data_IF_191059044961
#
_entry.id   IF_191059044961
#
_cell.length_a   1.000
_cell.length_b   1.000
_cell.length_c   1.000
_cell.angle_alpha   90.00
_cell.angle_beta   90.00
_cell.angle_gamma   90.00
#
_symmetry.space_group_name_H-M   'P 1'
#
loop_
_entity.id
_entity.type
_entity.pdbx_description
1 polymer ?
#
# COMPACT_ATOMS: atom_id res chain seq x y z
N UNK A 1 34.21 15.67 -17.69
CA UNK A 1 34.88 14.87 -16.48
C UNK A 1 33.46 14.35 -15.24
N UNK A 2 33.71 13.31 -14.79
CA UNK A 2 32.94 12.44 -13.92
C UNK A 2 33.38 13.14 -12.40
N UNK A 3 32.59 13.53 -11.83
CA UNK A 3 32.95 14.05 -10.16
C UNK A 3 33.03 12.23 -9.54
N UNK A 4 34.30 12.64 -8.49
CA UNK A 4 34.53 12.11 -7.68
C UNK A 4 33.31 11.63 -6.84
N UNK A 5 32.61 9.76 -6.50
CA UNK A 5 31.93 10.16 -5.73
C UNK A 5 31.57 10.56 -4.18
N UNK A 6 32.80 10.71 -3.69
CA UNK A 6 33.04 11.86 -2.65
C UNK A 6 32.97 13.22 -2.65
N UNK A 7 33.58 13.47 -3.77
CA UNK A 7 33.41 15.01 -3.79
C UNK A 7 31.72 15.25 -4.19
N UNK A 8 31.12 14.61 -4.72
CA UNK A 8 29.38 14.44 -5.15
C UNK A 8 29.34 14.54 -3.72
N UNK A 9 29.29 13.63 -2.58
CA UNK A 9 28.67 13.86 -1.49
C UNK A 9 29.21 14.64 -0.81
N UNK A 10 29.95 15.73 -1.03
CA UNK A 10 30.82 17.01 -0.09
C UNK A 10 29.94 17.86 -0.66
N UNK A 11 29.93 18.30 -2.36
CA UNK A 11 29.00 18.95 -2.41
C UNK A 11 26.95 18.96 -1.99
N UNK A 12 26.72 17.65 -1.99
CA UNK A 12 25.86 17.51 -1.45
C UNK A 12 25.29 17.92 -0.36
N UNK A 13 25.86 17.49 0.79
CA UNK A 13 26.24 17.64 2.73
C UNK A 13 26.36 19.03 2.95
N UNK A 14 27.22 19.90 1.79
CA UNK A 14 27.43 21.69 1.74
C UNK A 14 26.44 21.87 1.37
N UNK A 15 25.64 21.73 0.44
CA UNK A 15 24.22 22.21 -0.40
C UNK A 15 23.00 21.91 0.89
N UNK A 16 22.79 20.83 1.57
CA UNK A 16 21.94 20.57 2.38
C UNK A 16 22.37 21.52 3.55
N UNK A 17 23.70 21.31 4.01
CA UNK A 17 23.91 22.51 5.66
C UNK A 17 23.44 24.32 4.35
N UNK A 18 22.96 24.53 3.66
CA UNK A 18 22.55 25.66 3.31
C UNK A 18 23.53 26.32 2.47
N UNK A 19 24.70 25.73 1.88
CA UNK A 19 25.78 26.30 0.82
C UNK A 19 24.88 27.04 -0.19
N UNK A 20 25.99 28.13 -1.21
CA UNK A 20 25.46 28.47 -2.14
C UNK A 20 25.29 27.78 -3.35
N UNK A 21 24.62 27.18 -4.54
CA UNK A 21 24.73 26.73 -5.66
C UNK A 21 25.68 27.14 -6.86
N UNK A 22 25.87 28.61 -6.43
CA UNK A 22 26.87 29.32 -7.21
C UNK A 22 28.09 29.13 -7.17
N UNK A 23 28.44 28.28 -5.81
CA UNK A 23 29.94 27.57 -5.73
C UNK A 23 30.36 26.64 -6.55
N UNK A 24 29.27 25.88 -6.88
CA UNK A 24 29.37 24.70 -7.81
C UNK A 24 29.38 24.41 -9.42
N UNK A 25 30.62 24.75 -10.34
CA UNK A 25 30.38 24.54 -11.11
C UNK A 25 29.59 23.90 -12.36
N UNK A 26 28.85 24.63 -13.46
CA UNK A 26 27.66 24.59 -13.84
C UNK A 26 27.77 23.05 -14.62
N UNK A 27 28.76 22.56 -14.89
CA UNK A 27 29.04 20.89 -15.65
C UNK A 27 28.70 20.22 -14.70
N UNK A 28 28.94 19.88 -13.43
CA UNK A 28 28.78 19.40 -12.33
C UNK A 28 27.12 19.43 -11.94
N UNK A 29 26.18 20.06 -12.31
CA UNK A 29 24.79 20.38 -11.81
C UNK A 29 24.12 19.12 -12.19
N UNK A 30 24.00 18.25 -13.24
CA UNK A 30 23.19 17.11 -13.37
C UNK A 30 23.98 15.80 -12.68
N UNK A 31 24.70 15.73 -12.33
CA UNK A 31 25.14 14.97 -11.44
C UNK A 31 24.84 15.05 -9.99
N UNK A 32 24.76 16.09 -9.38
CA UNK A 32 23.97 16.02 -8.09
C UNK A 32 22.43 16.32 -7.73
N UNK A 33 21.86 15.79 -8.92
CA UNK A 33 20.29 15.93 -9.24
C UNK A 33 19.95 14.29 -8.46
N UNK A 34 20.48 13.02 -8.66
CA UNK A 34 20.06 11.87 -8.01
C UNK A 34 20.86 11.74 -6.27
N UNK A 35 21.93 11.83 -6.00
CA UNK A 35 22.12 12.12 -5.00
C UNK A 35 21.61 13.62 -3.97
N UNK A 36 20.58 14.10 -4.29
CA UNK A 36 19.67 15.47 -3.64
C UNK A 36 18.70 14.73 -4.03
N UNK A 37 17.98 13.44 -4.49
CA UNK A 37 16.90 13.31 -4.19
C UNK A 37 16.97 12.10 -2.60
N UNK A 38 17.99 11.33 -3.32
CA UNK A 38 18.28 10.36 -1.96
C UNK A 38 18.41 11.12 -0.76
N UNK A 39 19.13 12.17 -0.56
CA UNK A 39 19.30 13.28 0.35
C UNK A 39 17.69 13.89 1.07
N UNK A 40 16.87 14.01 -0.26
CA UNK A 40 15.68 14.38 -0.09
C UNK A 40 14.62 13.30 0.86
N UNK A 41 14.89 12.00 0.02
CA UNK A 41 14.38 11.32 1.15
C UNK A 41 14.53 10.73 2.31
N UNK A 42 16.01 10.84 2.67
CA UNK A 42 16.40 10.57 3.73
C UNK A 42 16.12 11.70 5.11
N UNK A 43 15.60 12.89 4.28
CA UNK A 43 15.54 14.18 5.05
C UNK A 43 13.85 14.23 5.41
N UNK A 44 12.75 13.14 4.89
CA UNK A 44 11.61 12.89 4.82
C UNK A 44 11.10 11.50 5.96
N UNK A 45 12.23 10.55 5.82
CA UNK A 45 12.35 9.74 6.66
C UNK A 45 12.77 10.20 8.26
N UNK A 46 13.39 11.13 7.88
CA UNK A 46 14.17 11.89 9.28
C UNK A 46 13.25 12.93 10.01
N UNK A 47 12.03 13.64 9.27
CA UNK A 47 10.75 14.26 9.67
C UNK A 47 11.28 15.58 9.76
N UNK A 48 12.52 16.13 9.10
CA UNK A 48 13.27 17.39 9.19
C UNK A 48 12.34 18.01 7.41
N UNK A 49 11.33 19.16 8.06
CA UNK A 49 10.64 19.55 7.11
C UNK A 49 11.01 20.82 6.01
N UNK A 50 12.24 21.49 6.70
CA UNK A 50 12.70 22.45 6.96
C UNK A 50 14.27 22.21 5.43
N UNK A 51 14.70 21.00 5.91
CA UNK A 51 15.26 20.28 5.12
C UNK A 51 15.20 19.97 3.39
N UNK A 52 14.21 19.35 3.57
CA UNK A 52 12.82 18.97 2.85
C UNK A 52 12.77 20.02 1.40
N UNK A 53 12.20 21.28 2.35
CA UNK A 53 11.73 22.40 1.45
C UNK A 53 12.97 23.15 0.77
N UNK A 54 14.30 22.86 1.27
CA UNK A 54 15.25 23.35 0.69
C UNK A 54 16.36 23.09 -0.36
N UNK A 55 15.91 21.44 -0.25
CA UNK A 55 16.41 20.53 -1.07
C UNK A 55 15.52 21.21 -2.36
N UNK A 56 14.39 20.74 -2.08
CA UNK A 56 13.44 21.13 -3.67
C UNK A 56 13.44 22.43 -3.89
N UNK A 57 13.40 23.24 -3.40
CA UNK A 57 13.65 24.43 -4.07
C UNK A 57 15.24 24.92 -4.99
N UNK A 58 16.59 24.07 -4.46
CA UNK A 58 17.70 23.46 -4.79
C UNK A 58 17.89 22.79 -6.06
N UNK A 59 16.59 21.46 -5.99
CA UNK A 59 16.48 20.97 -7.27
C UNK A 59 15.51 21.53 -8.08
N UNK A 60 14.50 22.77 -7.82
CA UNK A 60 14.19 23.83 -8.72
C UNK A 60 14.83 24.36 -10.04
N UNK A 61 15.98 24.97 -9.09
CA UNK A 61 17.06 25.74 -9.77
C UNK A 61 18.05 24.91 -10.83
N UNK A 62 18.19 23.48 -10.23
CA UNK A 62 19.20 22.62 -10.78
C UNK A 62 18.56 22.11 -12.42
N UNK A 63 17.65 22.40 -12.20
CA UNK A 63 15.86 22.06 -13.62
C UNK A 63 16.26 23.31 -14.29
N UNK A 64 16.03 24.49 -14.06
CA UNK A 64 15.77 25.56 -14.97
C UNK A 64 17.20 26.56 -15.41
N UNK A 65 18.37 25.30 -15.55
CA UNK A 65 19.63 25.81 -15.90
C UNK A 65 19.63 24.96 -17.24
N UNK A 66 19.00 23.81 -17.91
CA UNK A 66 19.11 23.04 -19.25
C UNK A 66 18.63 24.00 -20.28
N UNK A 67 17.51 24.44 -20.09
CA UNK A 67 16.72 25.25 -21.51
C UNK A 67 16.85 27.09 -21.19
N UNK A 68 17.74 27.41 -21.56
CA UNK A 68 17.28 29.02 -21.17
C UNK A 68 18.50 29.49 -22.47
N UNK A 69 18.62 28.94 -23.48
CA UNK A 69 18.27 29.72 -24.62
C UNK A 69 17.23 30.72 -25.00
N UNK A 70 17.26 31.90 -24.47
CA UNK A 70 16.05 32.95 -25.05
C UNK A 70 14.96 33.12 -25.85
N UNK A 71 13.85 32.60 -25.01
CA UNK A 71 12.36 33.11 -25.40
C UNK A 71 11.18 33.60 -24.37
N UNK A 72 10.85 34.76 -26.00
CA UNK A 72 10.15 35.65 -25.31
C UNK A 72 9.16 35.51 -24.24
N UNK A 73 8.21 35.69 -23.69
CA UNK A 73 7.16 36.46 -23.39
C UNK A 73 5.78 36.12 -24.23
N UNK A 74 5.73 34.46 -24.12
CA UNK A 74 4.76 33.65 -24.60
C UNK A 74 2.86 34.43 -24.21
N UNK A 75 2.39 35.19 -24.86
CA UNK A 75 1.03 35.78 -25.25
C UNK A 75 0.57 34.06 -25.27
N UNK A 76 -0.44 33.97 -24.64
CA UNK A 76 -1.78 32.99 -24.41
C UNK A 76 -2.43 33.16 -26.16
N UNK A 77 -1.85 31.80 -26.75
CA UNK A 77 -2.66 31.85 -27.99
C UNK A 77 -3.79 30.64 -27.33
N UNK A 78 -5.18 30.88 -27.46
CA UNK A 78 -6.36 29.94 -27.13
C UNK A 78 -6.29 29.06 -28.69
N UNK A 79 -5.51 28.02 -28.89
CA UNK A 79 -5.95 27.09 -29.62
C UNK A 79 -7.17 26.18 -29.74
N UNK A 80 -8.00 27.07 -30.79
CA UNK A 80 -9.16 27.10 -30.84
C UNK A 80 -8.94 25.74 -32.44
N UNK A 81 -8.86 24.50 -31.82
CA UNK A 81 -9.43 23.29 -33.00
C UNK A 81 -10.15 23.40 -33.78
N UNK A 82 -10.55 24.79 -34.97
CA UNK A 82 -11.49 24.77 -35.81
C UNK A 82 -11.17 23.35 -36.58
N UNK A 83 -11.95 22.12 -36.32
CA UNK A 83 -12.02 20.89 -37.73
C UNK A 83 -12.99 21.87 -38.85
N UNK A 84 -12.55 22.20 -39.47
CA UNK A 84 -12.95 22.70 -41.03
C UNK A 84 -13.31 21.81 -41.78
N UNK A 85 -14.53 20.69 -41.44
CA UNK A 85 -15.27 20.21 -42.06
C UNK A 85 -15.73 20.77 -43.24
N UNK A 86 -15.51 20.77 -44.82
CA UNK A 86 -15.81 20.77 -46.08
C UNK A 86 -17.02 20.16 -46.48
N UNK A 87 -17.95 20.78 -45.46
CA UNK A 87 -19.86 20.57 -45.83
C UNK A 87 -19.68 21.35 -47.29
N UNK A 88 -20.26 20.81 -48.17
CA UNK A 88 -20.98 21.68 -49.83
C UNK A 88 -21.91 22.84 -49.08
N UNK A 89 -21.09 24.16 -49.41
CA UNK A 89 -21.81 25.02 -48.81
C UNK A 89 -23.70 25.23 -49.50
N UNK A 90 -24.12 24.88 -49.48
CA UNK A 90 -25.62 24.48 -49.46
C UNK A 90 -25.90 25.68 -49.40
N UNK A 91 -26.86 26.71 -50.35
CA UNK A 91 -27.44 27.89 -49.74
C UNK A 91 -28.08 28.13 -48.83
N UNK A 92 -28.36 28.45 -47.90
CA UNK A 92 -28.72 28.69 -46.70
C UNK A 92 -30.31 29.40 -46.94
N UNK A 93 -30.62 29.68 -48.04
CA UNK A 93 -31.52 30.72 -48.62
C UNK A 93 -32.65 30.01 -48.38
N UNK A 94 -32.47 28.60 -49.45
CA UNK A 94 -33.93 28.21 -49.54
C UNK A 94 -34.70 27.24 -48.23
N UNK A 95 -33.16 27.12 -47.75
CA UNK A 95 -33.54 25.96 -45.95
C UNK A 95 -34.52 27.37 -45.10
N UNK A 96 -34.04 28.68 -45.16
CA UNK A 96 -35.16 29.82 -44.44
C UNK A 96 -36.62 29.87 -45.11
N UNK A 97 -36.40 29.86 -46.20
CA UNK A 97 -37.67 30.13 -46.85
C UNK A 97 -38.75 28.84 -46.65
N UNK A 98 -37.77 27.42 -46.65
CA UNK A 98 -38.74 26.33 -46.45
C UNK A 98 -39.36 26.16 -45.25
N UNK A 99 -38.05 26.80 -43.74
CA UNK A 99 -38.65 26.87 -42.89
C UNK A 99 -39.88 27.91 -42.74
N UNK A 100 -39.90 29.21 -43.29
CA UNK A 100 -41.36 30.12 -43.41
C UNK A 100 -42.36 29.33 -43.71
N UNK A 101 -42.16 28.37 -44.70
CA UNK A 101 -43.25 27.35 -45.77
C UNK A 101 -44.13 26.43 -44.66
N UNK A 102 -43.45 26.37 -43.11
CA UNK A 102 -43.94 25.68 -42.36
C UNK A 102 -43.01 24.19 -42.33
N UNK A 103 -41.48 23.78 -42.76
CA UNK A 103 -41.07 22.66 -42.31
C UNK A 103 -40.35 22.61 -40.61
N UNK A 104 -41.03 21.89 -40.26
CA UNK A 104 -40.34 21.33 -38.78
C UNK A 104 -39.24 22.12 -38.40
N UNK A 105 -38.72 22.55 -37.44
CA UNK A 105 -37.56 22.80 -36.84
C UNK A 105 -36.70 21.84 -36.28
N UNK A 106 -37.13 20.94 -36.29
CA UNK A 106 -36.45 19.46 -35.87
C UNK A 106 -35.31 18.81 -36.76
N UNK A 107 -35.81 18.93 -38.38
CA UNK A 107 -35.31 18.72 -39.69
C UNK A 107 -33.85 19.55 -40.05
N UNK A 108 -33.32 20.60 -39.19
CA UNK A 108 -32.10 21.73 -39.32
C UNK A 108 -31.17 20.85 -38.40
N UNK A 109 -29.93 20.17 -39.25
CA UNK A 109 -28.47 19.74 -38.47
C UNK A 109 -28.48 20.88 -37.59
N UNK A 110 -27.98 20.96 -36.32
CA UNK A 110 -27.23 21.47 -34.85
C UNK A 110 -26.30 22.55 -35.69
N UNK A 111 -25.65 22.01 -36.47
CA UNK A 111 -24.26 22.26 -36.79
C UNK A 111 -24.74 23.85 -37.73
N UNK A 112 -25.76 23.68 -38.89
CA UNK A 112 -26.37 24.65 -39.71
C UNK A 112 -27.44 25.48 -38.67
N UNK A 113 -27.72 25.53 -37.45
CA UNK A 113 -28.43 26.43 -36.75
C UNK A 113 -28.10 27.74 -36.56
N UNK A 114 -26.84 28.31 -36.56
CA UNK A 114 -26.25 29.12 -36.48
C UNK A 114 -26.30 30.13 -37.43
N UNK A 115 -26.00 29.55 -38.69
CA UNK A 115 -26.05 30.40 -40.19
C UNK A 115 -27.82 30.24 -40.76
N UNK A 116 -28.62 29.38 -40.30
CA UNK A 116 -29.78 29.65 -40.26
C UNK A 116 -30.44 30.65 -39.54
N UNK A 117 -30.42 30.66 -38.23
CA UNK A 117 -30.93 31.93 -37.37
C UNK A 117 -30.26 33.43 -37.83
N UNK A 118 -29.55 33.65 -38.60
CA UNK A 118 -28.79 34.83 -39.00
C UNK A 118 -29.28 34.85 -40.26
N UNK A 119 -29.73 34.22 -41.20
CA UNK A 119 -30.42 33.96 -42.25
C UNK A 119 -32.39 34.52 -41.88
N UNK A 120 -32.66 34.03 -41.10
CA UNK A 120 -34.27 34.53 -40.61
C UNK A 120 -34.01 35.93 -39.92
N UNK A 121 -33.06 36.31 -39.27
CA UNK A 121 -32.75 37.85 -38.81
C UNK A 121 -32.37 38.47 -40.04
N UNK A 122 -32.19 38.66 -41.83
CA UNK A 122 -31.75 39.11 -42.26
C UNK A 122 -33.19 38.86 -43.09
N UNK A 123 -33.77 37.81 -43.26
CA UNK A 123 -35.25 37.88 -43.18
C UNK A 123 -36.72 38.75 -42.97
N UNK A 124 -35.89 39.02 -41.28
CA UNK A 124 -36.62 40.03 -40.87
C UNK A 124 -36.16 41.32 -41.79
N UNK A 125 -35.61 41.80 -41.69
CA UNK A 125 -35.16 43.18 -41.99
C UNK A 125 -36.09 43.16 -43.80
N UNK A 126 -35.85 42.00 -44.31
CA UNK A 126 -36.68 42.05 -45.90
C UNK A 126 -38.10 42.38 -45.44
N UNK A 127 -38.88 41.68 -44.53
CA UNK A 127 -40.16 41.78 -44.24
C UNK A 127 -40.61 42.79 -43.34
N UNK A 128 -39.73 43.94 -42.99
CA UNK A 128 -39.85 44.69 -42.40
C UNK A 128 -40.35 46.21 -43.42
N UNK A 129 -39.04 45.96 -44.71
CA UNK A 129 -39.25 46.80 -45.70
C UNK A 129 -41.16 46.67 -46.36
N UNK A 130 -41.42 45.48 -46.32
CA UNK A 130 -42.97 44.75 -46.98
C UNK A 130 -43.96 45.03 -45.95
N UNK A 131 -43.64 45.05 -45.17
CA UNK A 131 -44.63 45.70 -43.62
C UNK A 131 -45.60 44.88 -43.84
N UNK A 132 -44.71 43.21 -43.83
CA UNK A 132 -45.75 41.61 -43.56
C UNK A 132 -45.56 41.72 -41.70
N UNK A 133 -46.57 41.82 -41.04
CA UNK A 133 -45.74 41.80 -39.39
C UNK A 133 -46.52 40.37 -39.21
N UNK A 134 -47.27 39.51 -39.67
CA UNK A 134 -47.41 38.05 -39.62
C UNK A 134 -45.69 37.45 -39.93
N UNK A 135 -45.51 37.27 -41.28
CA UNK A 135 -44.49 36.78 -41.19
C UNK A 135 -42.91 37.22 -40.49
N UNK A 136 -42.93 38.33 -40.02
CA UNK A 136 -42.48 38.53 -39.04
C UNK A 136 -42.35 38.33 -37.73
N UNK A 137 -43.42 37.81 -36.77
CA UNK A 137 -43.84 37.09 -35.55
C UNK A 137 -43.61 35.78 -35.94
N UNK A 138 -43.91 35.13 -37.14
CA UNK A 138 -43.22 33.69 -37.56
C UNK A 138 -41.97 33.54 -37.49
N UNK A 139 -41.19 34.31 -38.44
CA UNK A 139 -39.75 34.59 -37.93
C UNK A 139 -39.41 34.98 -37.08
N UNK A 140 -40.17 35.31 -35.80
CA UNK A 140 -39.08 36.38 -34.32
C UNK A 140 -39.34 34.26 -33.74
N UNK A 141 -40.63 33.75 -33.61
CA UNK A 141 -41.21 32.29 -32.93
C UNK A 141 -39.63 31.44 -33.76
N UNK A 142 -39.84 31.27 -34.84
CA UNK A 142 -39.02 30.35 -35.04
C UNK A 142 -37.14 30.84 -34.94
N UNK A 143 -37.12 32.20 -34.70
CA UNK A 143 -35.66 32.24 -33.98
C UNK A 143 -35.43 31.67 -32.49
N UNK A 144 -36.47 31.82 -32.02
CA UNK A 144 -36.75 31.62 -30.41
C UNK A 144 -36.75 30.12 -30.40
N UNK A 145 -37.10 29.40 -31.03
CA UNK A 145 -36.90 27.96 -30.70
C UNK A 145 -35.79 27.56 -31.62
N UNK A 146 -35.58 27.81 -32.70
CA UNK A 146 -34.16 27.56 -32.93
C UNK A 146 -32.97 27.98 -32.14
N UNK A 147 -33.27 29.24 -31.78
CA UNK A 147 -32.07 29.68 -30.42
C UNK A 147 -32.30 28.38 -29.14
N UNK A 148 -33.47 28.19 -28.62
CA UNK A 148 -33.71 27.24 -27.82
C UNK A 148 -32.97 25.77 -28.08
N UNK A 149 -33.04 25.18 -29.66
CA UNK A 149 -32.41 24.20 -29.91
C UNK A 149 -31.25 23.53 -29.91
N UNK A 150 -30.28 25.61 -30.10
CA UNK A 150 -29.13 25.52 -30.08
C UNK A 150 -28.17 25.23 -28.90
N UNK A 151 -29.07 26.02 -27.87
CA UNK A 151 -28.86 26.08 -26.16
C UNK A 151 -28.85 24.40 -26.08
N UNK A 152 -29.88 23.67 -25.98
CA UNK A 152 -29.96 22.39 -25.87
C UNK A 152 -28.55 21.05 -26.47
N UNK A 153 -28.67 21.36 -27.78
CA UNK A 153 -27.49 20.48 -28.94
C UNK A 153 -26.11 21.00 -28.03
N UNK A 154 -26.02 23.02 -27.52
CA UNK A 154 -24.45 22.72 -26.92
C UNK A 154 -24.62 22.22 -25.74
N UNK A 155 -25.49 22.39 -24.73
CA UNK A 155 -25.60 21.39 -23.50
C UNK A 155 -25.25 20.09 -23.72
N UNK A 156 -25.91 19.33 -24.59
CA UNK A 156 -25.55 17.75 -25.01
C UNK A 156 -24.19 17.38 -25.45
N UNK A 157 -23.88 18.44 -26.27
CA UNK A 157 -22.37 17.86 -26.39
C UNK A 157 -21.62 18.56 -25.15
N UNK A 158 -22.03 19.59 -24.12
CA UNK A 158 -20.94 19.74 -23.66
C UNK A 158 -21.24 18.73 -22.24
N UNK A 159 -22.13 17.44 -21.87
CA UNK A 159 -22.18 17.00 -21.12
C UNK A 159 -21.57 15.38 -21.92
N UNK A 160 -22.10 14.94 -23.27
CA UNK A 160 -21.40 14.03 -23.90
C UNK A 160 -19.54 14.40 -23.37
N UNK A 161 -18.90 15.43 -23.59
CA UNK A 161 -17.85 15.40 -23.43
C UNK A 161 -17.51 15.26 -22.07
N UNK A 162 -18.28 15.81 -21.37
CA UNK A 162 -18.02 15.93 -19.63
C UNK A 162 -17.95 14.56 -19.12
N UNK A 163 -19.15 13.48 -19.96
CA UNK A 163 -19.24 12.04 -19.75
C UNK A 163 -17.89 11.28 -20.42
N UNK A 164 -17.34 11.57 -21.79
CA UNK A 164 -15.75 11.24 -22.34
C UNK A 164 -14.82 11.14 -21.34
N UNK A 165 -14.80 12.11 -20.54
CA UNK A 165 -13.70 12.42 -19.73
C UNK A 165 -13.61 11.55 -18.53
N UNK A 166 -15.14 11.26 -18.08
CA UNK A 166 -15.37 10.78 -16.91
C UNK A 166 -15.02 9.01 -17.19
N UNK A 167 -15.12 8.92 -18.04
CA UNK A 167 -15.42 7.04 -18.49
C UNK A 167 -13.53 7.15 -18.82
N UNK A 168 -12.75 8.11 -19.19
CA UNK A 168 -11.24 8.03 -19.28
C UNK A 168 -10.85 7.87 -18.15
N UNK A 169 -11.34 8.51 -17.05
CA UNK A 169 -10.89 8.16 -15.15
C UNK A 169 -10.88 7.02 -14.88
N UNK A 170 -12.46 6.43 -15.19
CA UNK A 170 -12.54 5.45 -14.67
C UNK A 170 -11.79 4.29 -15.34
N UNK A 171 -11.70 4.16 -16.98
CA UNK A 171 -11.01 2.84 -16.84
C UNK A 171 -9.38 3.24 -16.68
N UNK A 172 -8.83 4.38 -16.28
CA UNK A 172 -7.70 4.66 -15.40
C UNK A 172 -7.12 4.33 -14.66
N UNK A 173 -8.51 4.35 -13.22
CA UNK A 173 -8.20 3.74 -12.04
C UNK A 173 -9.02 2.58 -11.72
N UNK A 174 -9.69 1.93 -12.72
CA UNK A 174 -9.60 0.52 -13.47
C UNK A 174 -8.72 -0.22 -13.39
N UNK A 175 -7.67 0.30 -14.63
CA UNK A 175 -6.28 -0.55 -14.90
C UNK A 175 -5.97 -0.31 -13.53
N UNK A 176 -5.26 1.22 -13.23
CA UNK A 176 -4.66 0.94 -11.63
C UNK A 176 -5.19 -0.21 -10.63
N UNK A 177 -6.09 -0.11 -10.35
CA UNK A 177 -6.81 -1.18 -9.53
C UNK A 177 -6.82 -2.36 -9.42
N UNK A 178 -6.75 -2.69 -10.87
CA UNK A 178 -6.12 -4.15 -10.89
C UNK A 178 -4.48 -4.40 -11.25
N UNK A 179 -3.58 -3.55 -11.33
CA UNK A 179 -2.47 -3.51 -10.93
C UNK A 179 -1.99 -3.93 -9.88
N UNK A 180 -2.41 -3.15 -8.90
CA UNK A 180 -2.51 -2.85 -7.71
C UNK A 180 -2.81 -4.38 -6.84
N UNK A 181 -3.73 -5.01 -7.05
CA UNK A 181 -4.04 -6.29 -6.76
C UNK A 181 -3.31 -7.12 -7.26
N UNK A 182 -2.77 -7.36 -8.67
CA UNK A 182 -1.93 -8.13 -9.02
C UNK A 182 -0.48 -8.00 -8.66
N UNK A 183 -0.01 -6.85 -7.81
CA UNK A 183 1.33 -6.53 -7.94
C UNK A 183 1.14 -7.22 -5.95
N UNK A 184 0.16 -6.63 -5.33
CA UNK A 184 -0.21 -7.24 -3.81
C UNK A 184 -0.10 -8.92 -4.15
N UNK A 185 -1.08 -9.94 -5.05
CA UNK A 185 -1.08 -10.74 -5.14
C UNK A 185 0.29 -11.53 -5.29
N UNK A 186 1.26 -10.93 -6.05
CA UNK A 186 2.30 -11.31 -6.20
C UNK A 186 2.98 -11.76 -5.32
N UNK A 187 2.91 -10.59 -4.27
CA UNK A 187 3.72 -10.16 -3.59
C UNK A 187 3.27 -11.38 -2.34
N UNK A 188 2.18 -11.83 -1.93
CA UNK A 188 1.70 -13.03 -0.76
C UNK A 188 2.00 -13.99 -1.46
N UNK A 189 2.10 -14.49 -2.76
CA UNK A 189 2.71 -15.27 -3.37
C UNK A 189 3.81 -15.81 -2.96
N UNK A 190 5.03 -14.60 -3.24
CA UNK A 190 6.39 -14.67 -2.79
C UNK A 190 6.62 -14.75 -1.06
N UNK A 191 5.55 -14.61 -0.59
CA UNK A 191 5.86 -14.71 1.31
C UNK A 191 5.16 -15.54 1.18
N UNK A 192 4.56 -16.80 0.83
CA UNK A 192 3.82 -17.81 0.72
C UNK A 192 5.45 -18.68 0.55
N UNK A 193 5.55 -18.49 -0.36
CA UNK A 193 6.78 -19.35 -0.91
C UNK A 193 8.07 -19.25 0.54
N UNK A 194 8.76 -18.26 0.47
CA UNK A 194 9.35 -18.07 1.65
C UNK A 194 9.33 -18.26 2.83
N UNK A 195 8.03 -18.46 3.36
CA UNK A 195 6.89 -19.02 4.31
C UNK A 195 7.71 -20.66 4.30
N UNK A 196 7.26 -21.11 3.29
CA UNK A 196 7.22 -22.86 3.03
C UNK A 196 9.06 -23.11 2.80
N UNK A 197 9.49 -22.53 2.19
CA UNK A 197 11.26 -22.53 2.47
C UNK A 197 11.74 -22.51 3.57
N UNK A 198 11.46 -21.66 4.24
CA UNK A 198 12.38 -21.05 5.99
C UNK A 198 11.48 -22.64 7.01
N UNK A 199 10.31 -22.86 6.49
CA UNK A 199 9.58 -23.46 7.38
C UNK A 199 10.64 -25.17 7.41
N UNK A 200 10.13 -25.56 5.69
CA UNK A 200 11.04 -26.47 5.48
C UNK A 200 12.70 -27.08 6.00
N UNK A 201 13.60 -25.50 5.76
CA UNK A 201 14.79 -25.83 6.77
C UNK A 201 14.36 -25.82 8.03
N UNK A 202 13.97 -25.09 8.62
CA UNK A 202 13.87 -24.88 10.15
C UNK A 202 13.37 -26.71 10.68
N UNK A 203 12.49 -27.52 10.19
CA UNK A 203 12.43 -28.55 10.19
C UNK A 203 13.55 -29.68 10.10
N UNK A 204 13.75 -29.47 8.93
CA UNK A 204 15.55 -30.17 8.27
C UNK A 204 16.13 -30.29 9.52
N UNK A 205 17.04 -29.22 9.96
CA UNK A 205 17.41 -28.48 11.14
C UNK A 205 16.81 -29.56 12.39
N UNK A 206 16.09 -29.49 12.74
CA UNK A 206 15.32 -29.97 13.80
C UNK A 206 15.56 -31.77 14.11
N UNK A 207 15.21 -31.95 12.57
CA UNK A 207 15.37 -33.36 12.35
C UNK A 207 16.80 -34.20 12.20
N UNK A 208 17.37 -33.10 11.89
CA UNK A 208 19.13 -33.55 12.14
C UNK A 208 19.54 -33.34 13.64
N UNK A 209 19.54 -32.32 13.92
CA UNK A 209 19.69 -32.49 15.64
C UNK A 209 18.77 -33.49 16.66
N UNK A 210 17.75 -34.31 15.85
CA UNK A 210 17.02 -35.17 16.55
C UNK A 210 18.31 -36.34 16.28
N UNK A 211 18.55 -36.41 14.98
CA UNK A 211 19.47 -38.11 14.64
C UNK A 211 20.70 -37.60 15.35
N UNK A 212 21.20 -36.65 15.45
CA UNK A 212 22.83 -36.30 16.43
C UNK A 212 22.68 -36.57 18.00
N UNK A 213 21.39 -36.01 18.30
CA UNK A 213 20.70 -36.55 19.69
C UNK A 213 20.69 -38.29 19.98
N UNK A 214 20.58 -38.52 18.61
CA UNK A 214 20.35 -40.53 18.80
C UNK A 214 21.51 -40.86 18.96
N UNK A 215 22.24 -40.44 17.91
CA UNK A 215 23.82 -40.75 17.59
C UNK A 215 24.42 -40.94 18.98
N UNK A 216 24.33 -39.40 19.58
CA UNK A 216 24.85 -39.24 20.77
C UNK A 216 24.81 -40.71 22.04
N UNK A 217 23.67 -41.27 21.37
CA UNK A 217 23.70 -42.37 22.27
C UNK A 217 24.68 -43.33 22.83
N UNK A 218 25.45 -43.33 24.33
CA UNK A 218 26.76 -43.94 24.42
C UNK A 218 26.53 -45.74 24.45
N UNK A 219 27.51 -46.06 23.48
CA UNK A 219 27.37 -47.70 23.84
C UNK A 219 27.83 -48.22 24.90
N UNK A 220 28.46 -47.36 26.28
CA UNK A 220 28.78 -47.91 27.44
C UNK A 220 28.08 -46.54 28.26
N UNK A 221 27.94 -46.82 29.54
CA UNK A 221 27.49 -45.80 30.18
C UNK A 221 27.84 -44.85 30.18
N UNK A 222 27.87 -43.53 30.78
CA UNK A 222 28.82 -42.62 31.24
C UNK A 222 28.84 -42.81 32.65
N UNK A 223 30.19 -42.49 33.18
CA UNK A 223 31.04 -43.10 34.55
C UNK A 223 29.76 -41.77 35.79
N UNK A 224 29.33 -41.24 35.41
CA UNK A 224 28.39 -40.67 36.54
C UNK A 224 27.17 -41.81 36.61
N UNK A 225 26.70 -42.72 35.58
CA UNK A 225 25.86 -43.40 35.86
C UNK A 225 26.50 -44.76 36.26
N UNK A 226 27.92 -45.43 36.34
CA UNK A 226 28.51 -46.57 36.21
C UNK A 226 28.93 -46.76 38.01
N UNK A 227 28.52 -45.64 38.99
CA UNK A 227 29.13 -45.64 40.61
C UNK A 227 28.62 -46.89 40.76
N UNK A 228 29.07 -47.83 41.43
CA UNK A 228 28.44 -48.83 42.27
C UNK A 228 28.45 -48.49 44.02
N UNK A 229 27.27 -49.08 44.77
CA UNK A 229 26.91 -48.87 46.23
C UNK A 229 28.15 -48.93 47.19
N UNK A 230 28.30 -48.40 47.81
CA UNK A 230 28.86 -48.99 48.83
C UNK A 230 29.39 -50.11 49.20
N UNK A 231 28.22 -50.63 49.52
CA UNK A 231 28.35 -52.07 50.02
C UNK A 231 28.56 -52.95 48.89
N UNK A 232 28.32 -52.96 46.89
CA UNK A 232 28.92 -53.92 46.59
C UNK A 232 30.68 -53.36 46.46
N UNK A 233 30.96 -52.71 46.78
CA UNK A 233 32.87 -51.99 47.59
C UNK A 233 33.00 -52.82 48.67
N UNK A 234 32.07 -52.60 49.24
CA UNK A 234 32.47 -53.70 51.00
C UNK A 234 32.67 -55.21 50.36
N UNK A 235 32.06 -55.30 49.74
CA UNK A 235 31.78 -57.21 49.40
C UNK A 235 32.62 -57.13 48.69
N UNK A 236 33.37 -56.37 47.67
CA UNK A 236 34.95 -56.50 46.81
C UNK A 236 36.08 -56.43 47.78
N UNK A 237 36.01 -55.41 48.57
CA UNK A 237 36.96 -54.79 49.77
C UNK A 237 37.34 -56.57 50.63
N UNK A 238 36.09 -56.88 51.12
CA UNK A 238 36.48 -58.22 52.18
C UNK A 238 36.65 -59.81 50.75
N UNK A 239 35.97 -59.84 49.92
CA UNK A 239 36.57 -60.29 48.72
C UNK A 239 38.31 -60.74 48.61
N UNK A 240 38.56 -59.33 48.56
CA UNK A 240 40.33 -59.03 48.08
C UNK A 240 41.03 -59.54 49.62
N UNK A 241 40.40 -59.14 50.84
CA UNK A 241 41.21 -59.42 51.73
C UNK A 241 41.13 -60.87 52.31
N UNK A 242 39.96 -61.66 52.08
CA UNK A 242 40.02 -63.42 51.91
C UNK A 242 40.92 -63.78 50.97
N UNK A 243 41.27 -63.22 49.36
CA UNK A 243 41.95 -63.08 48.88
C UNK A 243 43.56 -63.97 49.14
N UNK A 244 44.00 -62.45 49.61
CA UNK A 244 45.13 -62.36 50.49
C UNK A 244 45.81 -63.08 51.56
N UNK A 245 44.09 -63.36 52.48
CA UNK A 245 44.44 -64.67 53.50
C UNK A 245 44.51 -66.10 52.97
N UNK A 246 44.28 -66.17 51.77
CA UNK A 246 44.38 -67.55 51.08
C UNK A 246 42.93 -68.34 51.51
N UNK A 247 42.26 -67.98 51.90
CA UNK A 247 40.84 -68.49 52.43
C UNK A 247 39.71 -68.38 51.34
N UNK A 248 40.19 -69.32 50.19
CA UNK A 248 39.48 -69.00 48.84
C UNK A 248 37.91 -69.46 48.75
N UNK A 249 37.43 -70.23 49.81
CA UNK A 249 36.01 -71.02 49.60
C UNK A 249 35.63 -69.92 50.41
N UNK A 250 35.71 -69.10 51.04
CA UNK A 250 34.80 -67.70 51.69
C UNK A 250 34.86 -66.84 50.71
N UNK A 251 36.38 -66.68 50.06
CA UNK A 251 36.46 -65.19 49.25
C UNK A 251 34.83 -65.53 47.99
N UNK A 252 34.90 -66.90 47.34
CA UNK A 252 34.48 -67.48 46.38
C UNK A 252 32.46 -67.04 47.01
N UNK A 253 32.26 -67.34 48.22
CA UNK A 253 31.19 -66.31 48.25
C UNK A 253 30.95 -64.93 48.30
N UNK A 254 31.62 -64.27 48.68
CA UNK A 254 31.89 -63.06 48.42
C UNK A 254 31.63 -62.34 47.03
N UNK A 255 32.46 -63.22 46.24
CA UNK A 255 32.90 -62.92 45.08
C UNK A 255 31.49 -63.18 44.46
N UNK A 256 30.63 -64.07 44.49
CA UNK A 256 29.46 -64.30 44.07
C UNK A 256 28.22 -63.73 43.85
N UNK A 257 28.46 -63.06 45.32
CA UNK A 257 27.35 -62.54 45.95
C UNK A 257 28.00 -60.56 45.57
N UNK A 258 28.56 -60.36 45.43
CA UNK A 258 29.30 -58.98 44.87
C UNK A 258 28.65 -59.10 43.30
N UNK A 259 28.94 -60.47 42.57
CA UNK A 259 29.00 -59.89 40.75
C UNK A 259 27.19 -59.78 40.83
N UNK A 260 26.42 -60.57 41.79
CA UNK A 260 24.84 -60.44 41.31
C UNK A 260 24.48 -58.87 41.68
N UNK A 261 24.86 -58.75 43.17
CA UNK A 261 24.39 -57.00 43.48
C UNK A 261 24.84 -55.94 42.58
N UNK A 262 26.50 -56.41 42.12
CA UNK A 262 26.85 -55.55 40.46
C UNK A 262 26.20 -56.10 39.50
N UNK A 263 25.73 -56.65 39.27
CA UNK A 263 24.25 -56.71 37.83
C UNK A 263 23.15 -55.87 37.75
N UNK A 264 22.48 -56.75 39.42
CA UNK A 264 21.68 -55.69 39.78
C UNK A 264 21.62 -54.18 39.74
N UNK A 265 22.77 -53.38 40.29
CA UNK A 265 22.85 -52.15 40.79
C UNK A 265 23.09 -51.86 39.10
N UNK A 266 24.02 -52.26 38.42
CA UNK A 266 24.14 -52.14 36.49
C UNK A 266 22.96 -51.75 35.81
N UNK A 267 22.04 -52.98 36.20
CA UNK A 267 20.89 -52.74 35.57
C UNK A 267 19.54 -51.60 35.57
N UNK A 268 20.09 -50.98 37.04
CA UNK A 268 19.03 -49.98 37.70
C UNK A 268 19.57 -49.11 36.92
N UNK A 269 20.91 -48.85 37.06
CA UNK A 269 21.68 -47.59 36.91
C UNK A 269 21.51 -47.21 34.96
N UNK A 270 21.62 -48.70 34.51
CA UNK A 270 21.26 -48.63 32.90
C UNK A 270 19.79 -47.52 32.66
N UNK A 271 18.53 -48.74 33.27
CA UNK A 271 17.48 -47.58 33.44
C UNK A 271 17.12 -46.23 33.81
N UNK A 272 18.08 -46.09 34.98
CA UNK A 272 18.22 -44.34 35.09
C UNK A 272 18.85 -43.31 34.05
N UNK A 273 19.77 -44.08 33.33
CA UNK A 273 20.00 -43.01 32.33
C UNK A 273 19.42 -43.61 31.19
N UNK A 274 18.47 -44.35 30.55
CA UNK A 274 17.71 -44.44 29.65
C UNK A 274 16.75 -42.84 30.00
N UNK A 275 16.16 -43.02 30.93
CA UNK A 275 15.05 -42.44 31.51
C UNK A 275 15.23 -40.57 31.76
N UNK A 276 16.31 -40.79 32.03
CA UNK A 276 17.17 -38.99 32.23
C UNK A 276 17.48 -38.81 30.42
N UNK A 277 18.31 -39.54 29.78
CA UNK A 277 17.83 -39.31 27.74
C UNK A 277 17.09 -39.39 27.60
N UNK A 278 16.05 -40.09 27.45
CA UNK A 278 14.55 -39.64 27.19
C UNK A 278 13.50 -38.45 27.78
N UNK A 279 13.91 -38.29 29.07
CA UNK A 279 14.25 -36.98 29.45
C UNK A 279 14.11 -35.67 28.48
N UNK A 280 15.67 -35.65 28.45
CA UNK A 280 16.25 -34.89 27.34
C UNK A 280 15.65 -34.64 25.99
N UNK A 281 15.58 -35.70 25.66
CA UNK A 281 14.89 -36.34 24.40
C UNK A 281 13.31 -35.55 24.39
N UNK A 282 12.78 -35.78 24.97
CA UNK A 282 11.48 -35.43 25.24
C UNK A 282 11.39 -33.29 25.02
N UNK A 283 12.13 -33.19 26.28
CA UNK A 283 12.54 -31.64 26.28
C UNK A 283 12.78 -30.99 24.93
N UNK A 284 13.87 -32.06 24.38
CA UNK A 284 14.48 -31.33 22.90
C UNK A 284 12.92 -31.37 21.84
N UNK A 285 12.29 -32.22 21.93
CA UNK A 285 10.91 -32.37 21.08
C UNK A 285 10.03 -30.91 21.25
N UNK A 286 10.10 -30.60 22.71
CA UNK A 286 8.99 -29.81 23.09
C UNK A 286 9.38 -28.31 22.95
N UNK A 287 11.04 -27.93 23.10
CA UNK A 287 11.33 -26.86 22.61
C UNK A 287 11.41 -26.82 21.12
N UNK A 288 11.83 -27.42 20.27
CA UNK A 288 11.47 -27.47 19.06
C UNK A 288 10.07 -27.37 18.28
N UNK A 289 9.37 -27.75 19.41
CA UNK A 289 7.53 -27.59 18.85
C UNK A 289 7.60 -26.06 19.17
N UNK A 290 7.79 -25.49 20.60
CA UNK A 290 7.67 -23.93 20.44
C UNK A 290 8.22 -23.35 19.71
N UNK A 291 9.38 -23.15 19.36
CA UNK A 291 10.09 -22.67 17.98
C UNK A 291 9.24 -22.48 16.98
N UNK A 292 8.81 -24.01 16.50
CA UNK A 292 7.43 -24.14 15.52
C UNK A 292 6.58 -22.95 15.82
N UNK A 293 5.86 -23.34 17.08
CA UNK A 293 4.71 -22.09 16.90
C UNK A 293 5.07 -20.75 16.99
N UNK A 294 6.46 -20.24 17.50
CA UNK A 294 6.49 -18.96 17.47
C UNK A 294 6.94 -18.55 15.78
N UNK A 295 7.66 -18.84 15.33
CA UNK A 295 7.94 -19.07 14.20
C UNK A 295 6.53 -19.04 13.19
N UNK A 296 5.59 -19.68 13.15
CA UNK A 296 4.10 -19.53 12.77
C UNK A 296 3.65 -18.25 13.09
N UNK A 297 3.60 -17.68 13.97
CA UNK A 297 2.37 -17.05 14.67
C UNK A 297 3.36 -15.68 14.17
N UNK A 298 4.87 -15.37 14.27
CA UNK A 298 5.93 -14.52 13.23
C UNK A 298 5.42 -14.03 11.52
N UNK A 299 5.08 -15.48 11.56
CA UNK A 299 4.71 -15.43 9.68
C UNK A 299 3.00 -14.65 9.43
N UNK A 300 2.50 -15.51 10.94
CA UNK A 300 1.15 -14.94 10.37
C UNK A 300 0.81 -13.47 10.78
N UNK A 301 1.68 -13.00 11.58
CA UNK A 301 1.81 -11.37 11.91
C UNK A 301 2.22 -10.70 10.43
N UNK A 302 2.98 -11.27 9.99
CA UNK A 302 3.92 -10.56 8.20
C UNK A 302 2.50 -10.92 7.76
N UNK A 303 2.20 -11.95 7.12
CA UNK A 303 1.27 -11.98 6.44
C UNK A 303 -0.08 -11.04 6.96
N UNK A 304 -0.31 -11.00 7.86
CA UNK A 304 -1.54 -10.27 8.26
C UNK A 304 -1.42 -8.45 7.97
N UNK A 305 0.20 -7.93 8.12
CA UNK A 305 0.47 -6.68 8.04
C UNK A 305 0.34 -6.46 6.56
N UNK A 306 0.95 -7.29 5.49
CA UNK A 306 0.92 -7.54 3.85
C UNK A 306 -0.61 -7.43 3.44
N UNK A 307 -1.30 -8.00 3.98
CA UNK A 307 -2.66 -7.70 4.08
C UNK A 307 -3.81 -6.87 4.21
N UNK A 308 -3.59 -5.82 5.46
CA UNK A 308 -3.46 -4.48 5.89
C UNK A 308 -3.52 -3.63 5.15
N UNK A 309 -1.77 -3.61 4.67
CA UNK A 309 -1.30 -2.99 3.45
C UNK A 309 -2.15 -2.84 2.04
N UNK A 310 -2.35 -3.66 1.89
CA UNK A 310 -2.83 -4.31 0.79
C UNK A 310 -4.27 -3.57 0.35
N UNK A 311 -5.11 -3.66 1.46
CA UNK A 311 -6.80 -3.33 1.71
C UNK A 311 -6.53 -1.48 1.86
N UNK A 312 -5.60 -1.19 2.68
CA UNK A 312 -5.41 0.18 2.69
C UNK A 312 -5.05 0.61 1.76
N UNK A 313 -4.52 0.64 0.22
CA UNK A 313 -4.41 1.05 -1.12
C UNK A 313 -5.70 0.50 -1.81
N UNK A 314 -5.88 -1.10 -1.91
CA UNK A 314 -6.98 -1.55 -2.61
C UNK A 314 -8.32 -0.19 -2.41
N UNK A 315 -8.35 -0.59 -0.94
CA UNK A 315 -9.66 -0.18 -0.83
C UNK A 315 -10.21 1.29 -1.11
N UNK A 316 -9.11 2.12 -1.42
CA UNK A 316 -9.30 3.92 -1.83
C UNK A 316 -9.82 3.93 -3.37
N UNK A 317 -9.11 3.12 -3.59
CA UNK A 317 -9.40 2.42 -5.69
C UNK A 317 -10.79 2.21 -5.67
N UNK A 318 -11.19 1.24 -4.78
CA UNK A 318 -12.82 0.56 -4.98
C UNK A 318 -13.79 1.95 -5.19
N UNK A 319 -13.31 2.47 -4.04
CA UNK A 319 -14.15 3.82 -3.62
C UNK A 319 -14.23 4.53 -4.49
N UNK A 320 -13.23 4.89 -5.18
CA UNK A 320 -12.74 5.84 -6.49
C UNK A 320 -13.55 5.43 -7.92
N UNK A 321 -13.64 3.96 -8.08
CA UNK A 321 -14.33 3.59 -9.23
C UNK A 321 -16.02 3.70 -9.10
N UNK A 322 -16.53 3.40 -7.76
CA UNK A 322 -17.68 3.24 -7.45
C UNK A 322 -17.93 4.80 -7.56
N UNK A 323 -17.34 5.80 -6.73
CA UNK A 323 -18.21 7.07 -7.04
C UNK A 323 -18.05 7.90 -8.62
N UNK A 324 -16.83 7.18 -9.43
CA UNK A 324 -16.87 7.34 -10.68
C UNK A 324 -18.22 7.35 -11.56
N UNK A 325 -18.13 5.68 -11.18
CA UNK A 325 -19.26 4.71 -12.00
C UNK A 325 -20.77 5.59 -11.53
N UNK A 326 -21.15 6.02 -10.23
CA UNK A 326 -22.36 6.84 -9.56
C UNK A 326 -22.56 7.87 -10.43
N UNK A 327 -21.22 8.98 -11.03
CA UNK A 327 -21.25 9.89 -11.52
C UNK A 327 -21.54 9.94 -13.12
N UNK A 328 -21.09 8.62 -13.31
CA UNK A 328 -21.71 8.52 -15.19
C UNK A 328 -22.88 8.22 -15.01
N UNK A 329 -23.46 7.35 -14.23
CA UNK A 329 -25.14 7.15 -14.14
C UNK A 329 -26.23 7.97 -14.01
N UNK A 330 -25.31 9.50 -12.95
CA UNK A 330 -26.29 10.59 -12.77
C UNK A 330 -26.19 11.40 -14.20
N UNK A 331 -25.48 11.59 -14.68
CA UNK A 331 -25.36 12.26 -16.48
C UNK A 331 -26.07 11.63 -17.22
N UNK A 332 -25.64 10.38 -17.37
CA UNK A 332 -26.73 9.41 -18.32
C UNK A 332 -28.06 9.60 -17.88
N UNK A 333 -28.58 9.86 -16.68
CA UNK A 333 -29.70 9.96 -15.87
C UNK A 333 -29.95 11.75 -16.70
N UNK A 334 -29.56 11.96 -16.73
CA UNK A 334 -29.71 13.89 -16.83
C UNK A 334 -30.29 13.95 -18.59
N UNK A 335 -29.35 13.42 -19.33
CA UNK A 335 -29.16 13.37 -20.50
C UNK A 335 -30.45 12.46 -20.76
N UNK A 336 -30.79 11.37 -20.83
CA UNK A 336 -32.23 10.92 -20.94
C UNK A 336 -33.16 11.47 -20.18
N UNK A 337 -33.40 11.85 -19.33
CA UNK A 337 -34.63 12.92 -19.10
C UNK A 337 -34.95 14.66 -19.04
N UNK A 338 -33.47 15.04 -19.94
CA UNK A 338 -33.74 16.33 -21.02
C UNK A 338 -34.50 15.73 -21.87
N UNK A 339 -34.69 14.51 -22.90
CA UNK A 339 -35.53 14.13 -23.95
C UNK A 339 -37.17 13.95 -24.04
N UNK A 340 -37.22 14.01 -23.02
CA UNK A 340 -38.42 13.91 -21.93
C UNK A 340 -39.80 15.16 -21.45
N UNK A 341 -39.06 16.02 -21.22
CA UNK A 341 -39.98 17.26 -21.01
C UNK A 341 -40.05 18.61 -21.08
N UNK A 342 -40.85 18.51 -22.51
CA UNK A 342 -40.86 19.77 -23.22
C UNK A 342 -42.46 19.99 -22.75
N UNK A 343 -43.27 19.20 -22.48
CA UNK A 343 -44.83 19.32 -22.55
C UNK A 343 -45.30 19.34 -20.79
N UNK A 344 -45.86 20.65 -20.82
CA UNK A 344 -46.43 21.16 -20.02
C UNK A 344 -47.27 20.59 -18.26
N UNK A 345 -46.24 21.43 -17.15
CA UNK A 345 -46.53 21.93 -16.29
C UNK A 345 -46.06 22.58 -14.89
N UNK A 346 -46.92 23.54 -15.40
CA UNK A 346 -46.79 24.53 -14.25
C UNK A 346 -46.74 24.38 -13.05
N UNK A 347 -45.49 23.89 -11.94
CA UNK A 347 -45.76 23.47 -11.02
C UNK A 347 -45.70 24.89 -10.17
N UNK A 348 -47.29 25.04 -9.39
CA UNK A 348 -46.85 26.00 -8.33
C UNK A 348 -46.30 25.68 -6.83
N UNK A 349 -45.46 26.51 -6.66
CA UNK A 349 -44.29 26.23 -5.63
C UNK A 349 -45.44 26.55 -4.54
N UNK A 350 -45.79 25.62 -4.14
CA UNK A 350 -46.38 26.06 -2.23
C UNK A 350 -45.28 25.85 -1.21
N UNK A 351 -44.89 27.15 -0.63
CA UNK A 351 -44.01 27.15 -0.06
C UNK A 351 -44.51 26.76 1.60
N UNK A 352 -43.79 25.55 2.09
CA UNK A 352 -44.45 24.95 3.18
C UNK A 352 -42.79 25.73 4.04
N UNK A 353 -43.10 26.07 5.07
CA UNK A 353 -42.00 26.50 6.41
C UNK A 353 -41.49 25.21 6.88
N UNK A 354 -40.30 24.47 6.31
CA UNK A 354 -39.38 23.58 7.23
C UNK A 354 -38.56 24.41 8.18
N UNK A 355 -38.82 23.84 9.26
CA UNK A 355 -37.91 24.98 10.61
C UNK A 355 -36.68 24.63 10.25
N UNK A 356 -35.52 25.97 10.25
CA UNK A 356 -34.44 26.32 10.35
C UNK A 356 -34.01 25.06 11.54
N UNK A 357 -33.57 24.11 11.88
CA UNK A 357 -32.60 23.32 13.03
C UNK A 357 -31.20 23.52 12.82
N UNK A 358 -30.68 24.31 13.43
CA UNK A 358 -29.48 24.87 13.99
C UNK A 358 -28.73 23.28 14.15
N UNK A 359 -27.27 23.10 13.86
CA UNK A 359 -26.54 22.28 13.95
C UNK A 359 -25.56 23.00 14.90
N UNK A 360 -25.92 21.98 16.26
CA UNK A 360 -25.41 22.31 17.37
C UNK A 360 -23.90 21.65 16.80
N UNK A 361 -22.99 22.46 17.46
CA UNK A 361 -21.65 22.52 17.44
C UNK A 361 -21.46 21.83 18.55
N UNK A 362 -20.62 20.27 17.98
CA UNK A 362 -19.71 18.93 18.58
C UNK A 362 -18.59 19.86 19.23
N UNK A 363 -18.79 19.86 20.26
CA UNK A 363 -17.79 20.43 21.50
C UNK A 363 -16.50 19.21 20.90
N UNK A 364 -15.13 19.95 21.25
CA UNK A 364 -14.69 19.05 21.06
C UNK A 364 -13.77 18.61 22.17
N UNK A 365 -14.30 18.09 22.56
CA UNK A 365 -13.65 16.61 23.63
C UNK A 365 -12.34 16.76 23.94
N UNK A 366 -11.54 17.44 24.52
CA UNK A 366 -10.18 17.33 24.21
C UNK A 366 -9.98 16.42 25.21
N UNK A 367 -9.30 15.12 24.78
CA UNK A 367 -9.09 13.61 25.62
C UNK A 367 -8.03 13.78 25.88
N UNK A 368 -8.13 14.56 27.58
CA UNK A 368 -6.66 14.43 28.58
C UNK A 368 -6.49 12.38 28.70
N UNK A 369 -5.04 12.56 28.35
CA UNK A 369 -4.60 10.96 28.41
C UNK A 369 -4.07 10.82 29.48
N UNK A 370 -5.55 10.82 30.30
CA UNK A 370 -5.70 10.36 31.78
C UNK A 370 -6.30 8.79 31.98
N UNK A 371 -6.87 8.52 31.18
CA UNK A 371 -7.75 7.21 31.62
C UNK A 371 -7.46 6.00 31.17
N UNK A 372 -5.92 5.71 30.96
CA UNK A 372 -5.21 4.36 30.36
C UNK A 372 -5.30 3.97 31.78
N UNK A 373 -6.14 2.82 31.80
CA UNK A 373 -5.65 2.02 32.74
C UNK A 373 -4.79 1.23 33.34
N UNK A 374 -3.91 1.68 35.12
CA UNK A 374 -2.91 1.77 35.45
C UNK A 374 -2.20 0.20 35.46
N UNK A 375 -2.90 -0.67 34.89
CA UNK A 375 -2.21 -1.85 34.97
C UNK A 375 -1.13 -2.02 33.64
N UNK A 376 -1.81 -1.27 32.49
CA UNK A 376 -0.78 -1.04 31.56
C UNK A 376 0.58 -0.52 31.46
N UNK A 377 0.71 0.56 32.40
CA UNK A 377 2.07 1.12 32.41
C UNK A 377 3.24 0.36 33.11
N UNK A 378 3.17 -1.11 33.78
CA UNK A 378 3.93 -1.45 34.48
C UNK A 378 4.62 -2.62 33.27
N UNK A 379 4.24 -3.17 32.59
CA UNK A 379 4.58 -3.76 31.00
C UNK A 379 6.26 -3.03 30.56
N UNK A 380 5.65 -1.69 30.66
CA UNK A 380 6.80 -1.09 29.77
C UNK A 380 7.86 -0.44 30.38
N UNK A 381 7.80 -0.69 31.87
CA UNK A 381 8.96 -0.05 32.67
C UNK A 381 9.94 -1.27 32.89
N UNK A 382 9.81 -2.87 32.97
CA UNK A 382 10.50 -3.44 33.22
C UNK A 382 11.49 -3.82 32.16
N UNK A 383 11.70 -3.65 30.77
CA UNK A 383 11.99 -4.14 29.90
C UNK A 383 13.48 -2.72 29.78
N UNK A 384 13.70 -1.96 30.84
CA UNK A 384 14.85 -0.95 29.98
C UNK A 384 15.72 -1.01 31.89
N UNK A 385 16.30 -1.94 32.21
CA UNK A 385 17.71 -2.43 33.08
C UNK A 385 18.60 -3.13 32.06
N UNK A 386 19.92 -2.49 31.73
CA UNK A 386 21.40 -2.73 31.41
C UNK A 386 21.43 -4.08 32.31
N UNK A 387 21.56 -4.74 31.81
CA UNK A 387 21.77 -6.72 32.33
C UNK A 387 22.99 -6.07 33.00
N UNK A 388 24.33 -6.17 34.36
CA UNK A 388 25.35 -5.83 34.71
C UNK A 388 26.13 -6.62 33.82
N UNK A 389 27.72 -5.91 33.07
CA UNK A 389 28.73 -6.64 32.53
C UNK A 389 29.46 -7.21 33.83
N UNK A 390 29.57 -8.84 34.78
CA UNK A 390 30.06 -9.34 35.25
C UNK A 390 31.44 -9.30 34.88
N UNK A 391 32.31 -8.65 34.95
CA UNK A 391 33.89 -9.05 34.49
C UNK A 391 34.50 -9.74 35.71
N UNK A 392 34.97 -11.42 34.82
CA UNK A 392 35.09 -11.72 36.38
C UNK A 392 36.61 -11.88 36.36
N UNK A 393 37.52 -12.33 36.91
CA UNK A 393 39.05 -12.72 37.65
C UNK A 393 39.39 -13.03 36.10
N UNK A 394 41.03 -12.36 35.93
CA UNK A 394 41.50 -13.60 35.48
C UNK A 394 42.84 -13.51 37.10
N UNK A 395 42.84 -15.10 37.25
CA UNK A 395 44.26 -15.56 38.05
C UNK A 395 44.12 -16.99 36.86
N UNK A 396 45.73 -16.25 36.16
CA UNK A 396 46.85 -17.43 36.40
C UNK A 396 48.02 -16.68 35.34
#
# INVERSE_FOLDING_TARGET
>A
MSLSPEETRQYVDALVAGGSLAKIPVEYHPQLLMPLSAAKNEAIVAGNAAQVKRIQVLMKSLKLGTDRTTSARRQKTIVRSTSRSTTVDEPISPLVDELMDGRPTETVDDSQLAEVIQGLKDKIEDLKLVADYRGLQHAENLIQELNSRKYEATYAAAKITMLAQIQDQLNLTQMKLQETQDYWNQKLAETDQEYQAEREALINDQQKELEENNNSFPFTLPANFRKLSPQVLQLRDQEKHLFYSKRYEDAIFYRDRADKLELEEMEVQRAKFNRAFEARRKQLIETQKSQLECFEKRWERKKLRIQMDANAEINPLKIAESKLQDRINRIDSEIEGSSHTATTSGRITSRAGGMTTTPLKRSSLRATPASVNPRIRNYAAIKMTPRGSSRAQQRY
#
